data_IF_948382788988
#
_entry.id   IF_948382788988
#
_cell.length_a   1.000
_cell.length_b   1.000
_cell.length_c   1.000
_cell.angle_alpha   90.00
_cell.angle_beta   90.00
_cell.angle_gamma   90.00
#
_symmetry.space_group_name_H-M   'P 1'
#
loop_
_entity.id
_entity.type
_entity.pdbx_description
1 polymer ?
#
# COMPACT_ATOMS: atom_id res chain seq x y z
N UNK A 1 32.20 34.90 29.96
CA UNK A 1 31.46 33.84 30.11
C UNK A 1 30.39 33.81 29.74
N UNK A 2 29.77 32.56 29.23
CA UNK A 2 28.21 32.52 28.98
C UNK A 2 27.52 33.22 28.45
N UNK A 3 27.31 33.13 27.44
CA UNK A 3 25.13 33.04 26.84
C UNK A 3 25.21 32.71 25.68
N UNK A 4 24.02 31.50 26.06
CA UNK A 4 23.94 30.50 25.15
C UNK A 4 22.80 30.86 24.13
N UNK A 5 23.04 30.53 22.39
CA UNK A 5 22.04 30.68 21.43
C UNK A 5 20.61 30.31 22.18
N UNK A 6 19.92 30.75 21.91
CA UNK A 6 18.14 30.56 21.97
C UNK A 6 17.81 29.30 20.68
N UNK A 7 16.98 28.29 21.57
CA UNK A 7 16.17 27.24 20.10
C UNK A 7 15.24 27.63 19.22
N UNK A 8 15.33 27.52 17.93
CA UNK A 8 14.81 28.02 17.16
C UNK A 8 13.74 27.46 16.59
N UNK A 9 12.79 27.28 17.43
CA UNK A 9 11.35 26.77 17.62
C UNK A 9 10.12 27.62 17.03
N UNK A 10 10.50 29.09 16.94
CA UNK A 10 9.48 30.30 16.99
C UNK A 10 9.04 30.68 15.50
N UNK A 11 9.53 29.37 14.27
CA UNK A 11 9.12 29.73 13.02
C UNK A 11 8.43 28.99 12.18
N UNK A 12 7.22 28.77 12.39
CA UNK A 12 6.01 28.60 11.29
C UNK A 12 4.67 28.38 11.52
N UNK A 13 3.67 29.38 12.01
CA UNK A 13 2.56 29.50 12.72
C UNK A 13 1.41 30.08 11.30
N UNK A 14 0.51 29.57 10.56
CA UNK A 14 -0.16 29.83 9.53
C UNK A 14 -1.48 30.58 10.52
N UNK A 15 -1.96 31.67 9.51
CA UNK A 15 -2.68 32.38 10.47
C UNK A 15 -3.95 31.63 10.10
N UNK A 16 -5.11 31.32 11.06
CA UNK A 16 -6.12 30.92 10.86
C UNK A 16 -7.08 31.72 10.43
N UNK A 17 -7.55 31.98 9.43
CA UNK A 17 -9.20 32.50 8.72
C UNK A 17 -10.85 31.80 9.21
N UNK A 18 -11.04 32.75 9.97
CA UNK A 18 -12.63 32.59 10.95
C UNK A 18 -13.22 32.41 9.35
N UNK A 19 -14.18 31.36 9.72
CA UNK A 19 -15.26 30.86 8.71
C UNK A 19 -16.03 32.34 9.06
N UNK A 20 -16.97 32.55 7.68
CA UNK A 20 -17.79 33.60 7.92
C UNK A 20 -18.86 32.78 8.38
N UNK A 21 -19.86 33.82 9.31
CA UNK A 21 -21.41 33.07 9.31
C UNK A 21 -22.66 33.28 8.55
N UNK A 22 -23.24 32.33 9.11
CA UNK A 22 -24.21 31.73 7.99
C UNK A 22 -25.28 32.83 8.27
N UNK A 23 -26.46 33.39 7.32
CA UNK A 23 -27.36 34.29 7.68
C UNK A 23 -28.37 33.51 7.51
N UNK A 24 -29.16 33.38 8.94
CA UNK A 24 -30.72 32.88 8.91
C UNK A 24 -31.42 33.77 7.62
N UNK A 25 -32.26 32.96 7.13
CA UNK A 25 -33.11 32.85 6.35
C UNK A 25 -34.42 32.29 6.65
N UNK A 26 -35.09 32.51 7.20
CA UNK A 26 -36.52 31.77 8.00
C UNK A 26 -37.71 32.05 7.00
N UNK A 27 -38.40 30.79 6.36
CA UNK A 27 -39.66 30.90 5.58
C UNK A 27 -40.52 29.52 5.98
N UNK A 28 -41.49 30.08 6.49
CA UNK A 28 -42.62 29.25 6.85
C UNK A 28 -43.50 28.39 5.77
N UNK A 29 -44.46 27.57 5.53
CA UNK A 29 -44.64 26.36 4.43
C UNK A 29 -45.66 26.60 3.64
N UNK A 30 -45.53 25.94 2.39
CA UNK A 30 -46.97 25.68 2.04
C UNK A 30 -47.02 24.26 1.72
N UNK A 31 -48.14 23.85 1.52
CA UNK A 31 -48.23 22.33 1.31
C UNK A 31 -49.06 21.74 0.47
N UNK A 32 -49.35 20.29 0.25
CA UNK A 32 -50.41 19.97 -0.51
C UNK A 32 -49.71 19.56 -2.36
N UNK A 33 -49.26 18.25 -2.07
CA UNK A 33 -49.38 17.57 -3.35
C UNK A 33 -49.14 15.58 -2.85
N UNK A 34 -50.13 15.04 -2.64
CA UNK A 34 -49.58 14.10 -2.20
C UNK A 34 -50.12 12.41 -3.56
N UNK A 35 -48.75 12.46 -3.89
CA UNK A 35 -48.45 12.07 -4.99
C UNK A 35 -48.23 10.28 -4.56
N UNK A 36 -49.44 9.63 -4.81
CA UNK A 36 -49.93 8.47 -4.00
C UNK A 36 -48.65 6.92 -5.11
N UNK A 37 -47.81 6.72 -4.65
CA UNK A 37 -46.82 5.88 -5.38
C UNK A 37 -47.80 4.30 -5.14
N UNK A 38 -47.96 3.60 -6.34
CA UNK A 38 -48.69 2.45 -6.37
C UNK A 38 -47.65 1.11 -5.34
N UNK A 39 -47.92 0.81 -4.35
CA UNK A 39 -47.93 -0.50 -3.63
C UNK A 39 -47.10 -1.34 -3.61
N UNK A 40 -46.02 -1.31 -2.69
CA UNK A 40 -45.10 -2.57 -2.46
C UNK A 40 -44.58 -2.47 -1.18
N UNK A 41 -45.33 -3.26 0.13
CA UNK A 41 -44.49 -3.37 1.34
C UNK A 41 -43.55 -4.85 1.18
N UNK A 42 -42.37 -4.61 0.13
CA UNK A 42 -41.27 -5.06 0.36
C UNK A 42 -40.44 -4.45 1.34
N UNK A 43 -39.98 -4.85 2.49
CA UNK A 43 -38.57 -4.30 3.34
C UNK A 43 -37.85 -3.90 2.31
N UNK A 44 -37.13 -2.53 2.46
CA UNK A 44 -36.28 -2.30 1.73
C UNK A 44 -34.77 -3.04 2.46
N UNK A 45 -34.37 -3.89 2.50
CA UNK A 45 -33.62 -4.50 3.01
C UNK A 45 -31.84 -4.03 2.77
N UNK A 46 -31.63 -3.16 3.40
CA UNK A 46 -30.35 -2.71 3.80
C UNK A 46 -29.80 -4.28 4.30
N UNK A 47 -28.42 -4.00 3.55
CA UNK A 47 -27.36 -5.22 3.25
C UNK A 47 -27.41 -5.25 4.43
N UNK A 48 -27.16 -6.47 5.01
CA UNK A 48 -26.83 -7.08 6.32
C UNK A 48 -25.44 -6.64 6.64
N UNK A 49 -24.96 -6.66 7.39
CA UNK A 49 -23.51 -5.90 8.02
C UNK A 49 -22.92 -7.08 8.18
N UNK A 50 -21.72 -7.35 7.46
CA UNK A 50 -20.91 -8.80 7.93
C UNK A 50 -20.56 -8.58 9.28
N UNK A 51 -20.48 -9.59 10.57
CA UNK A 51 -20.01 -9.81 11.48
C UNK A 51 -18.43 -9.71 11.48
N UNK A 52 -17.85 -9.75 12.39
CA UNK A 52 -16.15 -9.88 12.76
C UNK A 52 -16.34 -12.34 12.80
N UNK A 53 -16.79 -12.43 13.29
CA UNK A 53 -17.02 -13.95 13.07
C UNK A 53 -17.43 -14.53 11.90
N UNK A 54 -18.24 -14.10 11.17
CA UNK A 54 -19.15 -14.45 9.92
C UNK A 54 -17.80 -13.97 8.89
N UNK A 55 -17.09 -12.90 9.32
CA UNK A 55 -15.88 -12.67 8.04
C UNK A 55 -14.77 -13.22 8.19
N UNK A 56 -14.08 -13.37 9.44
CA UNK A 56 -13.32 -14.60 9.99
C UNK A 56 -13.34 -15.67 9.66
N UNK A 57 -14.55 -16.59 9.64
CA UNK A 57 -14.74 -17.67 9.10
C UNK A 57 -15.13 -18.12 7.52
N UNK A 58 -15.05 -16.56 6.95
CA UNK A 58 -15.08 -16.32 5.62
C UNK A 58 -13.63 -16.49 5.08
N UNK A 59 -12.77 -15.56 5.74
CA UNK A 59 -11.00 -15.81 5.44
C UNK A 59 -10.65 -17.15 5.48
N UNK A 60 -11.04 -18.10 6.58
CA UNK A 60 -10.62 -19.31 6.46
C UNK A 60 -10.73 -20.28 5.45
N UNK A 61 -12.37 -20.08 5.20
CA UNK A 61 -12.54 -20.51 4.27
C UNK A 61 -12.11 -20.18 2.70
N UNK A 62 -11.72 -19.13 2.60
CA UNK A 62 -11.14 -18.73 1.62
C UNK A 62 -9.53 -18.56 1.58
N UNK A 63 -8.84 -19.18 2.79
CA UNK A 63 -7.74 -19.26 2.72
C UNK A 63 -6.96 -20.71 1.48
N UNK A 64 -5.85 -20.91 1.90
CA UNK A 64 -5.08 -21.70 0.78
C UNK A 64 -4.28 -22.16 1.82
N UNK A 65 -3.31 -23.54 1.17
CA UNK A 65 -2.35 -24.23 1.97
C UNK A 65 -0.92 -23.66 1.35
N UNK A 66 -1.10 -23.18 -0.26
CA UNK A 66 -0.05 -22.69 -0.78
C UNK A 66 0.07 -21.12 -0.91
N UNK A 67 -1.01 -20.73 -0.67
CA UNK A 67 -0.72 -19.34 -0.45
C UNK A 67 -0.47 -18.59 1.02
N UNK A 68 -0.30 -19.88 2.12
CA UNK A 68 0.17 -19.17 3.18
C UNK A 68 1.58 -20.02 3.40
N UNK A 69 1.74 -20.95 2.67
CA UNK A 69 3.05 -21.50 2.14
C UNK A 69 4.03 -20.35 1.71
N UNK A 70 3.44 -19.67 0.40
CA UNK A 70 3.57 -18.39 -0.18
C UNK A 70 4.22 -17.37 1.33
N UNK A 71 2.95 -16.74 1.17
CA UNK A 71 3.10 -15.09 2.13
C UNK A 71 4.34 -15.87 3.75
N UNK A 72 4.19 -17.11 4.16
CA UNK A 72 5.70 -17.23 5.41
C UNK A 72 6.60 -17.51 4.77
N UNK A 73 7.09 -17.13 3.18
CA UNK A 73 8.04 -17.22 2.46
C UNK A 73 8.41 -15.92 2.67
N UNK A 74 7.61 -14.63 2.18
CA UNK A 74 7.23 -13.62 1.86
C UNK A 74 7.60 -12.67 3.59
N UNK A 75 7.85 -13.53 4.63
CA UNK A 75 7.90 -13.18 6.15
C UNK A 75 6.43 -12.73 6.49
N UNK A 76 5.53 -12.93 6.30
CA UNK A 76 3.65 -12.76 7.32
C UNK A 76 3.93 -13.26 8.48
N UNK A 77 3.42 -12.95 9.59
CA UNK A 77 3.08 -12.97 10.51
C UNK A 77 1.97 -14.68 10.70
N UNK A 78 1.83 -15.03 11.71
CA UNK A 78 0.95 -15.53 12.23
C UNK A 78 0.01 -15.33 13.10
N UNK A 79 -1.54 -14.90 13.14
CA UNK A 79 -2.38 -16.19 12.41
C UNK A 79 -2.47 -15.56 10.59
N UNK A 80 -2.54 -16.50 9.96
CA UNK A 80 -2.74 -16.15 8.48
C UNK A 80 -3.29 -17.33 7.89
N UNK A 81 -4.37 -16.91 6.88
CA UNK A 81 -5.02 -18.23 6.36
C UNK A 81 -4.65 -18.78 5.59
N UNK A 82 -3.98 -17.66 4.41
CA UNK A 82 -3.33 -17.32 2.72
C UNK A 82 -4.29 -17.28 1.94
N UNK A 83 -4.85 -15.76 2.32
CA UNK A 83 -6.26 -15.17 1.18
C UNK A 83 -5.37 -14.69 0.28
N UNK A 84 -5.95 -14.76 -1.00
CA UNK A 84 -5.53 -13.73 -2.32
C UNK A 84 -5.57 -12.71 -2.34
N UNK A 85 -5.29 -11.20 -2.73
CA UNK A 85 -6.09 -9.91 -2.56
C UNK A 85 -7.11 -10.14 -3.84
N UNK A 86 -7.35 -11.17 -4.57
CA UNK A 86 -8.83 -10.99 -5.57
C UNK A 86 -9.88 -11.10 -4.68
N UNK A 87 -9.90 -12.75 -3.70
CA UNK A 87 -11.25 -13.02 -2.80
C UNK A 87 -11.41 -11.61 -1.68
N UNK A 88 -10.01 -11.13 -1.00
CA UNK A 88 -10.63 -9.72 -0.23
C UNK A 88 -10.85 -8.64 -0.88
N UNK A 89 -10.62 -8.37 -2.17
CA UNK A 89 -11.61 -7.37 -2.91
C UNK A 89 -12.78 -7.56 -3.15
N UNK A 90 -13.17 -8.95 -3.19
CA UNK A 90 -14.58 -9.44 -3.03
C UNK A 90 -15.02 -9.17 -1.61
N UNK A 91 -14.78 -9.18 -0.68
CA UNK A 91 -15.11 -9.04 0.52
C UNK A 91 -15.27 -7.73 0.74
N UNK A 92 -13.94 -7.00 0.23
CA UNK A 92 -14.27 -5.37 1.01
C UNK A 92 -15.79 -4.94 -0.36
N UNK A 93 -16.04 -5.19 -1.05
CA UNK A 93 -17.24 -5.22 -2.00
C UNK A 93 -18.54 -5.23 -1.23
N UNK A 94 -18.13 -6.39 -0.64
CA UNK A 94 -19.65 -6.79 0.20
C UNK A 94 -19.76 -6.41 1.67
N UNK A 95 -18.53 -5.83 2.45
CA UNK A 95 -18.48 -5.09 3.71
C UNK A 95 -18.66 -3.93 3.34
N UNK A 96 -18.17 -3.04 2.30
CA UNK A 96 -17.99 -1.69 2.31
C UNK A 96 -17.27 -0.88 2.66
N UNK A 97 -17.33 0.18 3.58
CA UNK A 97 -17.15 0.89 4.23
C UNK A 97 -17.56 0.38 5.63
N UNK A 98 -16.89 0.21 6.47
CA UNK A 98 -17.05 0.01 8.29
C UNK A 98 -15.97 0.36 8.95
N UNK A 99 -15.85 1.07 9.77
CA UNK A 99 -15.03 1.38 10.54
C UNK A 99 -14.95 1.10 12.41
N UNK A 100 -15.92 0.11 12.31
CA UNK A 100 -16.01 -1.01 13.18
C UNK A 100 -15.67 -2.17 13.25
N UNK A 101 -16.07 -2.71 12.14
CA UNK A 101 -15.90 -4.07 11.45
C UNK A 101 -13.86 -3.84 10.90
N UNK A 102 -13.68 -2.56 11.02
CA UNK A 102 -12.37 -2.22 10.49
C UNK A 102 -11.32 -2.46 11.65
N UNK A 103 -11.85 -1.81 12.69
CA UNK A 103 -11.06 -2.05 13.93
C UNK A 103 -10.96 -3.41 14.46
N UNK A 104 -12.40 -4.30 14.65
CA UNK A 104 -12.45 -5.52 14.96
C UNK A 104 -11.32 -6.54 14.45
N UNK A 105 -11.45 -6.40 13.27
CA UNK A 105 -10.52 -7.02 12.18
C UNK A 105 -9.01 -6.77 12.59
N UNK A 106 -8.35 -5.72 12.70
CA UNK A 106 -7.27 -5.09 12.90
C UNK A 106 -6.86 -5.74 14.38
N UNK A 107 -7.94 -5.81 15.06
CA UNK A 107 -7.09 -5.97 16.50
C UNK A 107 -7.28 -7.68 16.67
N UNK A 108 -7.67 -8.73 15.80
CA UNK A 108 -7.22 -10.06 15.65
C UNK A 108 -5.74 -10.15 15.60
N UNK A 109 -4.55 -9.02 15.17
CA UNK A 109 -4.03 -9.26 14.56
C UNK A 109 -3.31 -10.55 13.44
N UNK A 110 -4.42 -11.25 13.28
CA UNK A 110 -4.60 -12.02 11.37
C UNK A 110 -4.37 -11.34 10.12
N UNK A 111 -3.16 -11.96 9.45
CA UNK A 111 -2.52 -11.40 8.73
C UNK A 111 -3.67 -10.55 7.28
N UNK A 112 -4.61 -11.60 6.87
CA UNK A 112 -5.26 -10.93 5.91
C UNK A 112 -7.05 -10.40 6.46
N UNK A 113 -6.76 -10.50 8.00
CA UNK A 113 -7.91 -9.22 8.80
C UNK A 113 -6.96 -8.13 8.41
N UNK A 114 -6.06 -7.99 9.13
CA UNK A 114 -5.80 -6.35 9.18
C UNK A 114 -5.19 -5.99 7.87
N UNK A 115 -4.96 -7.02 6.61
CA UNK A 115 -5.21 -6.37 5.02
C UNK A 115 -6.58 -5.66 4.85
N UNK A 116 -7.59 -6.85 5.13
CA UNK A 116 -8.97 -6.40 4.89
C UNK A 116 -9.68 -5.15 6.06
N UNK A 117 -8.76 -4.79 6.94
CA UNK A 117 -9.34 -3.64 7.40
C UNK A 117 -8.85 -2.28 7.01
N UNK A 118 -7.58 -2.40 6.38
CA UNK A 118 -7.03 -1.33 5.39
C UNK A 118 -7.94 -1.05 4.36
N UNK A 119 -8.54 -2.02 4.10
CA UNK A 119 -9.80 -1.85 3.02
C UNK A 119 -11.07 -1.77 3.30
N UNK A 120 -11.37 -1.67 4.16
CA UNK A 120 -13.08 -1.16 4.80
C UNK A 120 -13.28 -0.02 5.56
N UNK A 121 -12.00 0.78 6.27
CA UNK A 121 -11.39 1.09 7.00
C UNK A 121 -11.95 2.74 6.48
N UNK A 122 -12.87 3.37 7.10
CA UNK A 122 -13.13 5.08 7.00
C UNK A 122 -11.74 6.10 7.07
N UNK A 123 -10.13 5.89 6.56
CA UNK A 123 -9.56 6.41 6.94
C UNK A 123 -9.66 7.78 6.39
N UNK A 124 -9.96 8.29 5.80
CA UNK A 124 -10.25 10.28 6.67
C UNK A 124 -11.11 10.46 8.06
N UNK A 125 -11.49 9.24 8.19
CA UNK A 125 -12.09 9.69 9.24
C UNK A 125 -11.22 9.24 10.87
N UNK A 126 -10.08 8.02 10.02
CA UNK A 126 -9.04 7.91 11.59
C UNK A 126 -7.80 9.14 11.88
N UNK A 127 -7.86 9.60 13.35
CA UNK A 127 -7.35 10.28 14.30
C UNK A 127 -5.74 10.30 13.71
N UNK A 128 -4.91 10.51 14.02
CA UNK A 128 -3.22 10.55 14.16
C UNK A 128 -2.98 9.87 15.56
N UNK A 129 -3.42 9.91 16.30
CA UNK A 129 -3.07 8.78 17.23
C UNK A 129 -3.63 7.51 17.29
N UNK A 130 -4.63 7.69 16.48
CA UNK A 130 -5.35 5.81 16.23
C UNK A 130 -4.63 5.74 14.94
N UNK A 131 -3.78 6.17 13.85
CA UNK A 131 -3.26 5.90 12.69
C UNK A 131 -1.98 5.73 12.75
N UNK A 132 -1.34 6.22 13.94
CA UNK A 132 0.59 5.95 14.27
C UNK A 132 -0.03 4.51 14.98
N UNK A 133 -1.14 4.22 16.08
CA UNK A 133 -1.02 3.04 16.70
C UNK A 133 -1.50 1.88 15.80
N UNK A 134 -1.91 2.22 14.70
CA UNK A 134 -2.03 1.19 13.57
C UNK A 134 -0.82 1.06 13.01
N UNK A 135 0.13 2.61 12.85
CA UNK A 135 1.45 2.12 12.17
C UNK A 135 2.61 1.30 12.85
N UNK A 136 2.57 1.62 14.10
CA UNK A 136 3.30 0.65 15.22
C UNK A 136 3.05 -0.44 15.61
N UNK A 137 2.35 -1.10 15.15
CA UNK A 137 1.24 -2.60 15.09
C UNK A 137 1.81 -3.21 13.56
N UNK A 138 2.57 -2.07 12.72
CA UNK A 138 3.23 -3.23 11.53
C UNK A 138 4.33 -4.03 11.76
N UNK A 139 4.35 -5.14 11.29
CA UNK A 139 4.81 -6.32 11.48
C UNK A 139 5.04 -6.97 9.97
N UNK A 140 4.88 -6.64 8.88
CA UNK A 140 5.26 -7.57 7.58
C UNK A 140 4.76 -5.97 6.91
N UNK A 141 5.89 -6.46 5.70
CA UNK A 141 5.88 -5.34 4.18
C UNK A 141 4.83 -5.32 3.76
N UNK A 142 3.81 -6.25 2.99
CA UNK A 142 3.17 -6.00 2.36
C UNK A 142 1.76 -5.34 3.22
N UNK A 143 1.59 -5.87 4.38
CA UNK A 143 0.46 -4.70 5.11
C UNK A 143 1.17 -3.41 5.39
N UNK A 144 2.52 -3.03 5.43
CA UNK A 144 3.06 -1.77 5.65
C UNK A 144 2.56 -1.09 4.24
N UNK A 145 2.66 -1.74 2.98
CA UNK A 145 2.64 -0.95 1.34
C UNK A 145 1.17 -0.74 1.22
N UNK A 146 -0.16 -1.84 1.84
CA UNK A 146 -1.31 -1.80 1.52
C UNK A 146 -1.94 -0.65 2.58
N UNK A 147 -1.47 -0.86 3.84
CA UNK A 147 -1.70 0.24 4.70
C UNK A 147 -1.39 1.94 4.46
N UNK A 148 -0.24 2.34 4.06
CA UNK A 148 -0.15 3.62 3.22
C UNK A 148 -0.50 3.68 2.01
N UNK A 149 -0.74 3.18 1.62
CA UNK A 149 -1.88 2.89 0.23
C UNK A 149 -2.97 3.28 0.17
N UNK A 150 -3.93 2.41 1.39
CA UNK A 150 -5.28 2.72 1.36
C UNK A 150 -5.61 3.67 2.40
N UNK A 151 -4.88 3.72 3.71
CA UNK A 151 -4.87 4.34 4.53
C UNK A 151 -4.45 5.55 5.08
N UNK A 152 -3.11 5.75 4.65
CA UNK A 152 -2.45 6.92 4.96
C UNK A 152 -2.46 8.34 3.99
N UNK A 153 -2.48 7.59 2.88
CA UNK A 153 -2.32 8.43 1.49
C UNK A 153 -3.96 8.89 1.57
N UNK A 154 -5.26 8.45 2.15
CA UNK A 154 -6.13 9.07 2.35
C UNK A 154 -6.81 9.74 3.62
N UNK A 155 -5.80 9.59 4.31
CA UNK A 155 -5.79 10.21 5.67
C UNK A 155 -5.52 12.00 5.40
N UNK A 156 -6.23 12.67 6.16
CA UNK A 156 -5.22 14.16 6.60
C UNK A 156 -4.10 14.39 7.22
N UNK A 157 -3.48 13.50 7.46
CA UNK A 157 -2.59 13.01 8.24
C UNK A 157 -1.12 12.71 7.14
N UNK A 158 -1.41 12.46 6.06
CA UNK A 158 -0.59 11.80 5.42
C UNK A 158 0.60 12.53 4.89
N UNK A 159 0.73 13.66 5.25
CA UNK A 159 1.98 14.43 5.18
C UNK A 159 2.77 14.00 6.42
N UNK A 160 1.84 13.93 7.34
CA UNK A 160 2.79 14.01 8.93
C UNK A 160 2.98 12.42 9.32
N UNK A 161 2.52 11.54 8.78
CA UNK A 161 3.52 10.55 8.75
C UNK A 161 4.52 10.39 8.25
N UNK A 162 5.17 11.31 7.83
CA UNK A 162 6.62 11.04 7.32
C UNK A 162 7.12 11.56 8.59
N UNK A 163 6.88 11.67 9.88
CA UNK A 163 7.96 11.83 10.92
C UNK A 163 7.85 10.58 11.37
N UNK A 164 7.47 9.78 11.01
CA UNK A 164 7.77 8.18 10.97
C UNK A 164 8.94 7.18 10.36
N UNK A 165 9.76 8.62 9.57
CA UNK A 165 11.26 8.04 8.90
C UNK A 165 12.20 8.86 9.05
N UNK A 166 11.64 9.36 10.60
CA UNK A 166 12.94 9.09 12.07
C UNK A 166 13.11 7.75 13.03
N UNK A 167 11.98 6.58 12.98
CA UNK A 167 11.85 5.79 13.90
C UNK A 167 12.62 5.19 13.70
N UNK A 168 13.75 4.24 15.17
CA UNK A 168 14.74 3.57 14.92
C UNK A 168 13.28 2.07 14.90
N UNK A 169 12.50 1.74 15.00
CA UNK A 169 11.53 0.57 14.46
C UNK A 169 11.59 0.33 13.25
N UNK A 170 11.76 -0.93 13.00
CA UNK A 170 11.89 -0.98 11.31
C UNK A 170 10.61 -0.56 10.83
N UNK A 171 9.35 -1.47 10.86
CA UNK A 171 8.01 -1.62 10.52
C UNK A 171 7.79 0.03 10.20
N UNK A 172 7.99 0.70 11.48
CA UNK A 172 7.64 2.47 11.61
C UNK A 172 8.14 2.86 10.45
N UNK A 173 9.43 2.85 10.72
CA UNK A 173 10.88 3.57 10.18
C UNK A 173 10.23 2.96 8.19
N UNK A 174 10.26 2.09 8.21
CA UNK A 174 9.48 1.46 6.34
C UNK A 174 8.50 2.23 6.15
N UNK A 175 7.07 2.35 7.00
CA UNK A 175 5.98 3.01 7.14
C UNK A 175 6.20 4.62 6.48
N UNK A 176 7.13 5.26 7.20
CA UNK A 176 7.39 6.79 7.18
C UNK A 176 8.13 6.87 5.39
N UNK A 177 9.52 6.18 4.98
CA UNK A 177 9.94 6.02 3.64
C UNK A 177 8.91 5.30 2.35
N UNK A 178 7.92 4.42 3.29
CA UNK A 178 6.98 4.05 1.61
C UNK A 178 5.64 5.14 1.46
N UNK A 179 5.86 5.75 2.89
CA UNK A 179 4.49 7.17 2.48
C UNK A 179 5.13 8.00 1.44
N UNK A 180 6.59 8.51 1.75
CA UNK A 180 7.39 9.08 1.37
C UNK A 180 6.96 9.25 -0.27
N UNK A 181 7.77 7.48 -0.99
CA UNK A 181 8.11 7.42 -1.81
C UNK A 181 6.01 7.17 -2.57
N UNK A 182 5.35 7.08 -1.95
CA UNK A 182 3.95 6.68 -1.93
C UNK A 182 3.28 8.18 -2.24
N UNK A 183 3.69 9.12 -1.56
CA UNK A 183 3.18 10.25 -1.82
C UNK A 183 3.63 11.12 -3.23
N UNK A 184 5.14 11.21 -3.48
CA UNK A 184 5.69 11.24 -4.97
C UNK A 184 5.11 10.48 -6.01
N UNK A 185 4.67 9.51 -5.96
CA UNK A 185 4.39 8.52 -6.89
C UNK A 185 2.75 8.64 -7.28
N UNK A 186 1.81 9.24 -6.70
CA UNK A 186 0.70 8.89 -6.32
C UNK A 186 -0.06 10.62 -6.32
N UNK A 187 0.91 11.56 -5.44
CA UNK A 187 -0.08 12.46 -4.99
C UNK A 187 0.27 14.03 -5.25
N UNK A 188 -0.17 15.11 -5.67
CA UNK A 188 0.86 16.64 -5.66
C UNK A 188 1.20 17.37 -4.30
N UNK A 189 0.97 16.37 -2.81
CA UNK A 189 1.04 17.01 -1.74
C UNK A 189 2.34 17.93 -1.56
N UNK A 190 3.55 17.03 -1.96
CA UNK A 190 4.98 17.49 -2.20
C UNK A 190 5.13 18.85 -3.47
N UNK A 191 4.47 18.77 -3.93
CA UNK A 191 4.94 19.91 -5.40
C UNK A 191 5.88 20.67 -5.49
N UNK A 192 5.05 21.52 -3.95
CA UNK A 192 5.62 22.27 -3.41
C UNK A 192 6.69 22.52 -2.33
N UNK A 193 7.37 21.73 -2.15
CA UNK A 193 7.94 21.21 -1.85
C UNK A 193 9.57 21.36 -1.76
N UNK A 194 10.47 22.02 -0.96
CA UNK A 194 12.48 20.83 -1.39
C UNK A 194 12.59 19.70 -1.15
N UNK A 195 12.53 19.03 -2.07
CA UNK A 195 12.65 17.56 -1.68
C UNK A 195 14.48 16.95 -1.75
N UNK A 196 15.61 17.80 -1.62
CA UNK A 196 16.78 17.95 -2.14
C UNK A 196 17.28 17.12 -0.56
N UNK A 197 17.07 17.84 0.87
CA UNK A 197 17.13 17.47 1.76
C UNK A 197 16.89 15.86 1.92
N UNK A 198 15.81 15.23 1.56
CA UNK A 198 15.66 14.14 1.41
C UNK A 198 16.42 12.80 0.40
N UNK A 199 16.42 13.64 -0.52
CA UNK A 199 18.11 12.79 -1.26
C UNK A 199 19.41 12.61 -0.39
N UNK A 200 19.25 14.09 0.14
CA UNK A 200 20.35 14.05 1.34
C UNK A 200 20.66 12.95 2.39
N UNK A 201 19.35 12.72 2.94
CA UNK A 201 19.15 11.96 4.28
C UNK A 201 19.14 10.37 3.55
N UNK A 202 18.51 10.22 2.49
CA UNK A 202 18.49 8.71 1.72
C UNK A 202 20.07 8.31 1.74
N UNK A 203 21.17 9.60 1.37
CA UNK A 203 22.67 8.83 1.29
C UNK A 203 23.36 8.63 2.39
N UNK A 204 22.99 9.41 3.03
CA UNK A 204 23.43 9.18 4.84
C UNK A 204 23.16 8.41 5.66
N UNK A 205 21.75 7.70 5.45
CA UNK A 205 21.08 7.03 6.41
C UNK A 205 20.91 5.17 5.64
N UNK A 206 20.98 4.95 4.17
CA UNK A 206 20.31 3.86 3.62
C UNK A 206 21.54 3.18 4.00
N UNK A 207 22.85 3.19 3.86
CA UNK A 207 23.96 2.20 4.37
C UNK A 207 23.59 2.01 5.38
N UNK A 208 23.74 2.12 6.20
CA UNK A 208 22.89 1.49 7.81
C UNK A 208 21.50 1.34 8.04
N UNK A 209 20.62 1.52 7.30
CA UNK A 209 19.52 1.22 7.27
C UNK A 209 18.94 -0.33 7.89
N UNK A 210 17.77 -0.32 8.25
CA UNK A 210 17.51 -1.70 8.51
C UNK A 210 16.97 -2.61 7.19
N UNK A 211 16.57 -3.60 6.96
CA UNK A 211 16.53 -4.31 5.54
C UNK A 211 15.73 -3.74 4.96
N UNK A 212 14.75 -3.31 6.06
CA UNK A 212 12.71 -3.52 5.02
C UNK A 212 12.92 -1.88 5.10
N UNK A 213 13.70 -1.09 5.85
CA UNK A 213 13.51 0.51 5.77
C UNK A 213 14.61 0.79 4.48
N UNK A 214 15.81 -0.13 4.15
CA UNK A 214 16.31 0.11 3.04
C UNK A 214 16.26 0.01 1.44
N UNK A 215 15.22 -1.40 1.35
CA UNK A 215 13.65 -1.67 0.77
C UNK A 215 12.64 0.27 -0.02
N UNK A 216 12.34 0.33 1.38
CA UNK A 216 11.35 1.66 1.36
C UNK A 216 12.19 3.10 0.99
N UNK A 217 13.82 3.14 1.13
CA UNK A 217 14.41 4.28 1.01
C UNK A 217 14.61 4.09 -0.41
N UNK A 218 15.31 2.76 -1.00
CA UNK A 218 15.30 2.91 -2.72
C UNK A 218 14.08 3.34 -3.29
N UNK A 219 12.84 2.82 -3.08
CA UNK A 219 11.59 3.34 -3.65
C UNK A 219 11.53 4.70 -3.17
N UNK A 220 12.20 5.41 -2.51
CA UNK A 220 11.49 6.65 -2.29
C UNK A 220 13.04 7.27 -3.23
N UNK A 221 13.97 7.49 -3.34
CA UNK A 221 14.76 7.78 -4.20
C UNK A 221 14.89 7.18 -5.67
N UNK A 222 14.01 6.52 -6.11
CA UNK A 222 13.62 6.05 -7.30
C UNK A 222 12.45 7.00 -8.03
N UNK A 223 11.20 7.19 -6.88
CA UNK A 223 10.60 8.23 -7.16
C UNK A 223 10.89 9.90 -7.42
N UNK A 224 11.82 9.89 -6.20
CA UNK A 224 12.61 11.48 -6.07
C UNK A 224 13.22 11.41 -7.71
N UNK A 225 13.76 10.67 -7.92
CA UNK A 225 14.44 10.54 -9.50
C UNK A 225 13.75 10.67 -10.50
N UNK A 226 12.37 10.15 -10.21
CA UNK A 226 11.55 10.28 -10.90
C UNK A 226 10.25 11.51 -11.16
N UNK A 227 10.38 12.66 -9.85
CA UNK A 227 9.90 14.17 -10.43
C UNK A 227 10.80 14.59 -11.26
N UNK A 228 12.14 14.59 -12.35
CA UNK A 228 12.34 15.20 -12.96
C UNK A 228 13.27 16.21 -12.60
N UNK A 229 14.08 17.21 -13.52
CA UNK A 229 14.56 18.25 -13.31
C UNK A 229 16.09 17.91 -12.14
N UNK A 230 15.98 18.82 -11.69
CA UNK A 230 17.42 18.88 -10.62
C UNK A 230 17.32 17.81 -9.43
N UNK A 231 16.02 17.43 -9.07
CA UNK A 231 15.70 15.96 -8.55
C UNK A 231 16.48 15.23 -8.89
N UNK A 232 16.12 14.79 -10.41
CA UNK A 232 16.55 13.17 -11.41
C UNK A 232 17.97 13.54 -11.28
N UNK A 233 18.97 14.90 -11.53
CA UNK A 233 20.13 14.75 -11.35
C UNK A 233 20.68 14.04 -10.21
N UNK A 234 20.33 15.16 -9.16
CA UNK A 234 20.32 15.02 -7.86
C UNK A 234 20.64 13.05 -7.40
N UNK A 235 19.07 12.75 -7.96
CA UNK A 235 18.80 11.36 -7.51
C UNK A 235 20.01 10.45 -8.09
N UNK A 236 20.04 10.01 -9.23
CA UNK A 236 20.64 9.33 -10.21
C UNK A 236 22.56 9.47 -9.84
N UNK A 237 22.67 10.85 -9.25
CA UNK A 237 24.08 10.87 -8.58
C UNK A 237 24.53 10.25 -7.49
N UNK A 238 23.66 10.22 -6.51
CA UNK A 238 23.35 9.75 -5.46
C UNK A 238 23.33 8.04 -5.66
N UNK A 239 22.51 7.58 -6.27
CA UNK A 239 22.39 6.12 -6.88
C UNK A 239 23.39 5.52 -7.30
N UNK A 240 24.23 6.33 -7.94
CA UNK A 240 26.04 5.96 -8.54
C UNK A 240 26.39 5.79 -7.44
N UNK A 241 26.18 6.99 -6.11
CA UNK A 241 27.55 6.77 -4.97
C UNK A 241 26.98 5.45 -4.16
N UNK A 242 25.72 5.41 -3.85
CA UNK A 242 25.42 3.88 -2.97
C UNK A 242 25.38 2.54 -4.03
N UNK A 243 25.62 2.87 -4.92
CA UNK A 243 25.74 1.59 -6.14
C UNK A 243 24.33 0.71 -5.60
N UNK A 244 24.59 -0.83 -5.92
CA UNK A 244 23.46 -1.51 -5.60
C UNK A 244 23.22 -2.23 -4.23
N UNK A 245 21.80 -1.38 -3.96
CA UNK A 245 20.94 -1.38 -2.72
C UNK A 245 20.30 -2.82 -2.08
N UNK A 246 21.39 -3.96 -1.60
CA UNK A 246 21.15 -4.96 -0.98
C UNK A 246 19.97 -5.16 -0.43
N UNK A 247 18.92 -6.04 -0.22
CA UNK A 247 18.31 -5.84 0.64
C UNK A 247 17.54 -8.08 0.97
N UNK A 248 17.40 -8.18 2.00
CA UNK A 248 16.75 -9.99 2.12
C UNK A 248 15.26 -9.82 1.78
N UNK A 249 14.77 -10.35 0.54
CA UNK A 249 13.29 -10.42 0.85
C UNK A 249 12.76 -11.75 1.14
N UNK A 250 13.41 -12.64 1.90
CA UNK A 250 13.35 -14.15 2.56
C UNK A 250 13.55 -15.34 1.21
N UNK A 251 13.02 -16.34 1.72
CA UNK A 251 13.01 -17.71 1.03
C UNK A 251 12.20 -16.99 -0.28
N UNK A 252 12.62 -16.51 -1.23
CA UNK A 252 11.96 -15.68 -2.66
C UNK A 252 12.87 -15.26 -3.81
N UNK A 253 12.52 -15.30 -5.04
CA UNK A 253 13.27 -15.04 -6.11
C UNK A 253 12.76 -13.44 -6.23
N UNK A 254 12.82 -12.56 -5.05
CA UNK A 254 12.49 -11.14 -5.43
C UNK A 254 13.68 -10.71 -5.44
N UNK A 255 14.01 -9.46 -6.30
CA UNK A 255 15.12 -8.41 -6.14
C UNK A 255 15.02 -6.97 -6.08
N UNK A 256 16.07 -6.50 -5.58
CA UNK A 256 15.93 -5.12 -5.31
C UNK A 256 16.00 -3.91 -6.71
N UNK A 257 15.08 -3.70 -6.99
CA UNK A 257 15.43 -2.38 -8.20
C UNK A 257 16.23 -1.45 -8.11
N UNK A 258 17.56 -1.71 -9.30
CA UNK A 258 18.30 -0.86 -9.63
C UNK A 258 18.11 0.53 -9.41
N UNK A 259 18.31 1.46 -8.68
CA UNK A 259 17.86 2.91 -8.59
C UNK A 259 18.28 3.54 -9.95
N UNK A 260 19.16 3.26 -10.72
CA UNK A 260 19.48 3.80 -11.68
C UNK A 260 18.41 3.89 -13.23
N UNK A 261 18.79 2.13 -13.35
CA UNK A 261 17.73 1.70 -14.18
C UNK A 261 16.04 2.23 -13.78
N UNK A 262 15.77 2.26 -12.99
CA UNK A 262 14.34 2.46 -12.62
C UNK A 262 14.04 4.05 -12.31
N UNK A 263 14.78 5.09 -12.21
CA UNK A 263 14.30 6.50 -12.38
C UNK A 263 14.37 6.53 -13.86
N UNK A 264 15.41 5.89 -14.80
CA UNK A 264 15.85 5.98 -16.42
C UNK A 264 14.28 5.72 -17.03
N UNK A 265 13.54 4.20 -16.20
CA UNK A 265 12.08 3.48 -17.28
C UNK A 265 10.75 4.25 -16.41
N UNK A 266 11.16 5.14 -15.33
CA UNK A 266 9.92 6.25 -14.77
C UNK A 266 9.99 7.20 -15.51
N UNK A 267 11.00 7.87 -16.39
CA UNK A 267 11.10 9.11 -17.29
C UNK A 267 10.45 8.72 -18.22
N UNK A 268 11.32 7.69 -19.10
CA UNK A 268 10.75 7.13 -20.19
C UNK A 268 9.38 6.80 -20.40
N UNK A 269 8.83 5.99 -19.04
CA UNK A 269 7.07 6.16 -18.90
C UNK A 269 6.34 7.56 -18.91
N UNK A 270 6.86 8.14 -18.37
CA UNK A 270 6.11 9.74 -18.02
C UNK A 270 6.37 10.48 -19.27
N UNK A 271 7.34 10.47 -20.31
CA UNK A 271 7.12 11.28 -21.54
C UNK A 271 6.69 10.47 -22.44
N UNK A 272 6.31 9.31 -22.54
CA UNK A 272 5.77 7.97 -23.55
C UNK A 272 4.02 8.43 -23.32
N UNK A 273 3.14 8.36 -21.66
CA UNK A 273 2.32 9.29 -21.94
C UNK A 273 1.67 10.90 -22.15
N UNK A 274 3.03 11.69 -21.42
CA UNK A 274 3.02 12.79 -22.29
C UNK A 274 2.22 12.60 -24.23
N UNK A 275 3.33 11.45 -24.47
CA UNK A 275 3.25 11.83 -25.96
C UNK A 275 2.21 11.26 -26.63
N UNK A 276 1.54 10.22 -25.70
CA UNK A 276 0.14 9.69 -26.05
C UNK A 276 -0.76 10.23 -25.58
N UNK A 277 -0.71 11.77 -25.30
CA UNK A 277 -2.14 12.46 -24.51
C UNK A 277 -2.44 13.89 -25.84
N UNK A 278 -2.94 13.11 -26.46
CA UNK A 278 -3.41 14.00 -27.96
C UNK A 278 -3.62 15.79 -27.27
N UNK A 279 -3.13 17.12 -27.80
CA UNK A 279 -3.54 18.11 -27.48
C UNK A 279 -5.30 18.41 -27.37
N UNK A 280 -5.60 18.20 -26.18
CA UNK A 280 -6.87 18.71 -25.93
C UNK A 280 -7.47 20.24 -26.39
N UNK A 281 -6.74 20.54 -27.58
CA UNK A 281 -7.68 21.68 -28.39
C UNK A 281 -8.93 22.47 -27.70
N UNK A 282 -8.43 23.21 -26.93
CA UNK A 282 -9.57 24.59 -26.76
C UNK A 282 -10.11 25.38 -27.84
N UNK A 283 -11.16 24.46 -28.44
CA UNK A 283 -12.15 24.45 -29.48
C UNK A 283 -12.84 25.86 -28.93
N UNK A 284 -12.79 27.22 -29.93
CA UNK A 284 -13.06 28.33 -29.28
C UNK A 284 -14.15 28.62 -30.06
N UNK A 285 -14.88 27.54 -31.13
CA UNK A 285 -16.46 28.09 -31.94
C UNK A 285 -17.35 27.49 -30.90
N UNK A 286 -17.57 27.29 -29.42
CA UNK A 286 -18.74 27.27 -29.02
C UNK A 286 -18.96 28.04 -27.96
N UNK A 287 -18.76 29.27 -28.01
CA UNK A 287 -19.16 30.55 -27.12
C UNK A 287 -20.38 31.53 -27.96
N UNK A 288 -20.66 31.26 -28.85
CA UNK A 288 -21.63 32.23 -29.53
C UNK A 288 -22.77 31.75 -30.52
N UNK A 289 -22.69 30.47 -30.11
CA UNK A 289 -24.17 29.63 -30.97
C UNK A 289 -25.06 29.68 -29.71
N UNK A 290 -24.72 30.26 -28.70
CA UNK A 290 -26.08 29.60 -27.74
C UNK A 290 -27.40 31.32 -26.93
N UNK A 291 -26.97 32.10 -28.52
CA UNK A 291 -27.62 33.48 -28.35
C UNK A 291 -28.54 33.87 -29.45
N UNK A 292 -29.29 32.95 -29.94
CA UNK A 292 -30.34 33.18 -30.39
C UNK A 292 -31.36 31.91 -30.70
N UNK A 293 -32.73 32.04 -30.29
CA UNK A 293 -34.07 31.45 -31.20
C UNK A 293 -35.01 31.07 -29.95
N UNK A 294 -36.43 31.81 -29.92
CA UNK A 294 -37.36 31.58 -29.23
C UNK A 294 -38.01 30.70 -29.73
N UNK A 295 -38.80 30.06 -29.90
CA UNK A 295 -39.80 28.74 -30.49
C UNK A 295 -40.75 29.02 -31.20
N UNK A 296 -41.00 28.63 -32.51
CA UNK A 296 -42.00 28.32 -32.74
C UNK A 296 -43.01 27.20 -33.14
N UNK A 297 -44.44 27.09 -33.62
CA UNK A 297 -45.04 25.68 -33.30
C UNK A 297 -45.82 25.63 -34.52
N UNK A 298 -45.97 24.01 -34.75
CA UNK A 298 -46.69 22.92 -35.65
C UNK A 298 -46.37 21.53 -35.30
N UNK A 299 -47.22 20.55 -34.70
CA UNK A 299 -48.47 20.09 -35.13
C UNK A 299 -48.24 19.48 -36.40
N UNK A 300 -48.20 18.23 -36.67
CA UNK A 300 -48.87 17.75 -37.74
C UNK A 300 -48.45 15.98 -37.92
N UNK A 301 -49.07 14.87 -37.74
CA UNK A 301 -49.60 13.81 -38.04
C UNK A 301 -48.40 12.63 -38.41
N UNK A 302 -48.99 11.61 -38.54
CA UNK A 302 -47.68 9.89 -38.42
C UNK A 302 -48.45 9.22 -39.96
N UNK A 303 -47.57 8.31 -39.88
CA UNK A 303 -47.18 7.51 -41.27
C UNK A 303 -46.87 6.10 -40.06
N UNK A 304 -47.17 4.70 -41.11
CA UNK A 304 -47.39 3.40 -40.25
C UNK A 304 -46.79 2.84 -40.62
N UNK A 305 -46.45 1.52 -39.98
CA UNK A 305 -45.35 0.36 -39.56
C UNK A 305 -46.38 -0.98 -40.71
N UNK A 306 -45.65 -1.43 -41.81
CA UNK A 306 -45.71 -2.84 -41.70
C UNK A 306 -44.79 -3.95 -41.33
N UNK A 307 -45.34 -4.96 -40.93
CA UNK A 307 -44.54 -6.17 -40.29
C UNK A 307 -44.59 -7.29 -41.56
N UNK A 308 -43.47 -8.19 -41.04
CA UNK A 308 -43.26 -9.16 -42.00
C UNK A 308 -43.25 -10.50 -41.08
N UNK A 309 -43.82 -11.98 -41.30
CA UNK A 309 -43.93 -12.92 -40.86
C UNK A 309 -42.92 -14.29 -40.39
N UNK A 310 -43.00 -14.85 -39.29
CA UNK A 310 -42.47 -15.98 -39.06
C UNK A 310 -42.45 -17.07 -39.72
N UNK A 311 -41.57 -17.62 -40.57
CA UNK A 311 -41.42 -19.24 -40.35
C UNK A 311 -40.77 -20.24 -39.56
N UNK A 312 -41.28 -21.21 -39.47
CA UNK A 312 -40.84 -22.38 -38.84
C UNK A 312 -40.35 -23.78 -39.58
N UNK A 313 -39.24 -24.75 -39.53
CA UNK A 313 -38.69 -25.90 -39.89
C UNK A 313 -38.48 -26.28 -38.68
N UNK A 314 -38.23 -28.36 -38.38
CA UNK A 314 -38.05 -28.49 -37.42
C UNK A 314 -36.71 -29.59 -37.01
N UNK A 315 -36.58 -30.28 -35.96
CA UNK A 315 -35.54 -31.19 -35.72
C UNK A 315 -35.78 -32.51 -36.91
N UNK A 316 -34.56 -33.48 -36.80
CA UNK A 316 -33.94 -33.99 -35.92
C UNK A 316 -33.01 -34.99 -36.80
N UNK A 317 -32.16 -36.00 -36.40
CA UNK A 317 -31.83 -36.60 -35.60
C UNK A 317 -30.22 -36.81 -35.32
N UNK A 318 -29.29 -37.47 -34.29
CA UNK A 318 -28.14 -38.24 -34.18
C UNK A 318 -27.72 -39.41 -34.36
N UNK A 319 -26.73 -39.41 -34.77
CA UNK A 319 -26.05 -41.11 -34.44
C UNK A 319 -24.91 -41.29 -33.70
N UNK A 320 -24.52 -41.73 -33.11
CA UNK A 320 -23.61 -43.14 -33.19
C UNK A 320 -22.38 -43.03 -33.04
N UNK A 321 -21.56 -43.36 -31.90
CA UNK A 321 -20.13 -43.74 -32.17
C UNK A 321 -19.66 -44.95 -31.89
N UNK A 322 -18.56 -45.65 -32.57
CA UNK A 322 -18.39 -46.75 -32.30
C UNK A 322 -17.03 -47.12 -31.15
N UNK A 323 -17.00 -48.35 -30.46
CA UNK A 323 -15.83 -48.63 -29.24
C UNK A 323 -15.08 -49.89 -30.29
N UNK A 324 -13.91 -49.97 -29.86
CA UNK A 324 -13.39 -51.05 -29.71
C UNK A 324 -11.46 -50.87 -29.40
N UNK A 325 -10.89 -51.71 -28.78
CA UNK A 325 -9.45 -51.82 -28.25
C UNK A 325 -8.91 -53.31 -29.06
N UNK A 326 -7.51 -52.71 -29.77
CA UNK A 326 -6.78 -54.01 -29.79
C UNK A 326 -5.32 -53.82 -30.03
N UNK A 327 -4.22 -54.67 -28.81
CA UNK A 327 -2.85 -54.74 -28.69
C UNK A 327 -1.90 -55.36 -30.00
N UNK A 328 -0.78 -54.67 -29.70
CA UNK A 328 0.60 -55.48 -29.49
C UNK A 328 1.30 -54.09 -29.70
N UNK A 329 2.87 -53.97 -29.33
CA UNK A 329 3.79 -55.90 -28.28
C UNK A 329 4.31 -56.68 -29.59
N UNK A 330 5.60 -56.55 -29.05
CA UNK A 330 6.76 -56.16 -28.44
C UNK A 330 7.68 -55.23 -28.62
N UNK A 331 8.83 -54.55 -28.33
CA UNK A 331 9.90 -55.12 -27.63
C UNK A 331 10.84 -53.79 -27.47
N UNK A 332 11.91 -53.64 -26.31
CA UNK A 332 12.63 -54.43 -25.30
C UNK A 332 13.67 -54.08 -25.23
N UNK A 333 14.36 -53.88 -23.91
CA UNK A 333 15.69 -53.70 -23.29
C UNK A 333 16.20 -52.16 -23.94
N UNK A 334 17.11 -52.07 -22.84
CA UNK A 334 18.06 -52.42 -21.51
C UNK A 334 17.62 -51.23 -20.80
N UNK A 335 18.21 -51.69 -19.27
CA UNK A 335 18.73 -51.26 -18.21
C UNK A 335 19.52 -51.54 -16.91
N UNK A 336 20.17 -51.43 -16.87
CA UNK A 336 20.94 -51.70 -15.22
C UNK A 336 22.38 -51.01 -15.19
N UNK A 337 23.10 -50.79 -13.80
CA UNK A 337 23.22 -49.70 -12.59
C UNK A 337 24.22 -49.19 -12.41
N UNK A 338 23.30 -48.26 -11.65
CA UNK A 338 24.71 -47.48 -10.56
C UNK A 338 24.54 -47.98 -9.27
N UNK A 339 25.89 -48.92 -8.60
CA UNK A 339 25.10 -49.18 -7.11
C UNK A 339 26.93 -48.92 -6.85
N UNK A 340 27.24 -47.80 -6.00
CA UNK A 340 28.15 -47.99 -4.74
C UNK A 340 27.84 -46.97 -4.20
N UNK A 341 28.00 -47.67 -2.69
CA UNK A 341 27.63 -46.95 -1.43
C UNK A 341 29.00 -46.82 -0.62
N UNK A 342 29.48 -46.42 0.34
CA UNK A 342 29.55 -45.00 1.13
C UNK A 342 30.70 -44.91 1.65
N UNK A 343 31.68 -43.79 1.74
CA UNK A 343 32.68 -43.54 2.27
C UNK A 343 32.32 -42.56 3.70
N UNK A 344 32.79 -43.51 4.59
CA UNK A 344 32.60 -42.82 6.17
C UNK A 344 33.78 -41.66 6.40
N UNK A 345 34.05 -40.78 6.74
CA UNK A 345 35.29 -40.09 6.96
C UNK A 345 34.66 -39.63 9.04
N UNK A 346 35.99 -39.79 9.13
CA UNK A 346 36.09 -40.06 11.14
C UNK A 346 35.69 -39.25 11.96
N UNK A 347 35.52 -38.64 12.87
CA UNK A 347 35.44 -37.84 14.21
C UNK A 347 36.88 -37.57 13.85
N UNK A 348 37.55 -36.30 14.50
CA UNK A 348 38.37 -35.82 15.52
C UNK A 348 37.83 -35.19 16.39
N UNK A 349 38.34 -35.35 17.91
CA UNK A 349 38.17 -35.21 19.09
C UNK A 349 39.80 -34.48 19.52
N UNK A 350 39.61 -32.86 19.90
CA UNK A 350 40.95 -32.06 20.69
C UNK A 350 40.61 -31.09 21.48
N UNK A 351 40.02 -31.14 22.39
CA UNK A 351 41.09 -31.62 23.49
C UNK A 351 41.85 -30.05 24.11
N UNK A 352 41.37 -29.24 25.09
CA UNK A 352 42.03 -28.40 26.01
C UNK A 352 42.77 -27.17 25.37
N UNK A 353 42.90 -26.27 26.26
CA UNK A 353 43.26 -24.51 25.55
C UNK A 353 42.82 -23.42 26.70
N UNK A 354 42.76 -23.45 27.72
CA UNK A 354 42.57 -22.60 28.70
C UNK A 354 43.26 -22.11 30.11
N UNK A 355 43.84 -20.68 30.08
CA UNK A 355 43.82 -19.62 30.72
C UNK A 355 43.55 -18.54 30.77
N UNK A 356 43.54 -17.22 31.38
CA UNK A 356 42.48 -17.69 32.90
C UNK A 356 42.07 -16.08 33.19
N UNK A 357 41.40 -15.66 33.98
CA UNK A 357 41.54 -14.67 34.85
C UNK A 357 42.43 -13.85 35.60
N UNK A 358 42.92 -12.57 35.72
CA UNK A 358 43.14 -11.96 36.73
C UNK A 358 42.17 -10.67 36.94
N UNK A 359 41.90 -10.53 38.32
CA UNK A 359 41.68 -9.48 38.40
C UNK A 359 42.10 -9.43 39.62
N UNK A 360 42.75 -7.28 39.64
CA UNK A 360 43.55 -6.78 40.53
C UNK A 360 42.93 -5.48 41.64
N UNK A 361 42.66 -5.37 42.51
CA UNK A 361 42.31 -4.41 43.53
C UNK A 361 42.66 -3.38 44.12
N UNK A 362 42.08 -1.86 44.04
CA UNK A 362 42.50 -0.77 44.63
C UNK A 362 43.55 -0.47 44.87
N UNK A 363 43.87 0.90 44.58
CA UNK A 363 44.81 1.96 45.71
C UNK A 363 44.10 3.32 45.43
N UNK A 364 43.98 3.38 46.84
CA UNK A 364 43.66 5.35 47.14
C UNK A 364 44.31 5.57 48.46
N UNK A 365 44.73 6.79 48.14
CA UNK A 365 44.99 7.59 49.26
C UNK A 365 44.24 9.12 49.22
N UNK A 366 43.50 9.48 50.48
CA UNK A 366 44.32 10.45 51.61
C UNK A 366 44.30 11.77 50.59
N UNK A 367 43.26 12.32 51.92
CA UNK A 367 42.68 13.86 51.77
C UNK A 367 43.67 15.12 52.85
N UNK A 368 44.22 16.06 52.70
CA UNK A 368 44.17 16.76 53.89
C UNK A 368 42.97 17.99 53.82
N UNK A 369 43.11 18.24 54.99
CA UNK A 369 41.64 19.23 55.63
C UNK A 369 41.90 20.65 55.14
N UNK A 370 40.90 21.37 55.16
CA UNK A 370 40.43 23.03 55.53
C UNK A 370 41.72 23.82 55.47
N UNK A 371 41.18 24.80 54.87
CA UNK A 371 41.82 26.44 55.34
C UNK A 371 40.01 27.21 55.20
N UNK A 372 40.20 28.39 56.11
CA UNK A 372 38.43 29.38 56.53
C UNK A 372 39.32 30.34 56.51
N UNK A 373 38.11 31.22 55.57
CA UNK A 373 37.48 32.97 55.57
C UNK A 373 36.39 32.67 55.00
N UNK A 374 35.19 33.34 56.14
CA UNK A 374 35.43 34.59 55.78
C UNK A 374 34.95 35.78 54.85
N UNK A 375 34.02 36.23 54.54
CA UNK A 375 33.04 36.81 55.98
C UNK A 375 31.82 36.80 55.97
#
# INVERSE_FOLDING_TARGET
>A
MDAAPRSTADLLAPVLRRPREARDVGGEPLGAAVGACPRGPGPCQTPRAMTLKETMAELERLGSPQTRKTFLRHGAPEPLSGVNFGPLTALKKRIGTDSVLARALWATGHAEARLLATMVVDAPALSWAELDTWAKQLDWYALTDVFVTNVVLSSPHAVKALEWTRSPAEWLGRAGWQTLSSLLAKTQLLEAEDLRPWVKRIEQELPTAKNRVRDAMNRALINLGGTGGALQGAALATAKRLGRVDVDHGDTACETPDATQAIHKLQARKEAQAARKPARAQNPARKEASAARTPARKQGQAAQKPARKEARVAKKPARKAPVSVATKRTTGATEKPSRKAPVATKRKTSTEGKPSRKATTAKRPAAPRRARARA
#
